data_IF_557826724712
#
_entry.id   IF_557826724712
#
_cell.length_a   1.000
_cell.length_b   1.000
_cell.length_c   1.000
_cell.angle_alpha   90.00
_cell.angle_beta   90.00
_cell.angle_gamma   90.00
#
_symmetry.space_group_name_H-M   'P 1'
#
loop_
_entity.id
_entity.type
_entity.pdbx_description
1 polymer ?
#
# COMPACT_ATOMS: atom_id res chain seq x y z
N UNK A 1 -21.17 39.91 -12.23
CA UNK A 1 -21.76 38.89 -10.87
C UNK A 1 -21.81 37.29 -11.73
N UNK A 2 -20.24 36.95 -11.39
CA UNK A 2 -19.92 35.80 -12.02
C UNK A 2 -19.83 34.57 -10.50
N UNK A 3 -19.04 35.43 -9.64
CA UNK A 3 -19.39 34.24 -8.11
C UNK A 3 -20.08 33.88 -7.76
N UNK A 4 -21.71 33.86 -7.71
CA UNK A 4 -22.62 33.24 -7.51
C UNK A 4 -22.93 31.67 -7.91
N UNK A 5 -22.64 31.32 -9.04
CA UNK A 5 -22.64 30.61 -9.49
C UNK A 5 -21.38 29.27 -9.56
N UNK A 6 -20.99 29.93 -8.95
CA UNK A 6 -19.48 28.83 -8.15
C UNK A 6 -20.66 28.22 -6.95
N UNK A 7 -20.88 29.03 -6.60
CA UNK A 7 -21.28 28.39 -4.83
C UNK A 7 -22.55 27.74 -5.23
N UNK A 8 -23.07 27.63 -6.08
CA UNK A 8 -24.51 26.57 -6.91
C UNK A 8 -24.18 25.84 -7.16
N UNK A 9 -22.95 25.35 -7.88
CA UNK A 9 -22.36 24.43 -8.11
C UNK A 9 -21.55 23.39 -6.88
N UNK A 10 -20.95 23.93 -6.14
CA UNK A 10 -20.44 23.45 -4.83
C UNK A 10 -21.40 22.87 -4.28
N UNK A 11 -22.64 23.05 -3.90
CA UNK A 11 -23.35 22.74 -2.72
C UNK A 11 -24.30 21.29 -3.32
N UNK A 12 -24.33 21.25 -5.17
CA UNK A 12 -24.69 20.46 -5.69
C UNK A 12 -23.67 18.88 -5.56
N UNK A 13 -22.52 19.58 -5.50
CA UNK A 13 -21.17 18.11 -5.03
C UNK A 13 -21.64 18.12 -3.97
N UNK A 14 -21.55 18.71 -2.73
CA UNK A 14 -21.43 18.41 -1.71
C UNK A 14 -23.30 17.40 -1.13
N UNK A 15 -23.93 17.60 -2.07
CA UNK A 15 -25.50 16.73 -1.78
C UNK A 15 -25.43 15.39 -2.32
N UNK A 16 -24.92 15.23 -3.21
CA UNK A 16 -24.04 14.08 -3.94
C UNK A 16 -23.17 13.56 -3.02
N UNK A 17 -22.40 14.11 -2.40
CA UNK A 17 -21.25 13.21 -1.65
C UNK A 17 -21.48 12.94 -0.53
N UNK A 18 -22.64 13.85 0.25
CA UNK A 18 -23.43 13.46 1.58
C UNK A 18 -24.55 11.85 1.04
N UNK A 19 -25.30 12.32 0.10
CA UNK A 19 -26.15 10.81 -0.46
C UNK A 19 -25.31 9.35 -0.64
N UNK A 20 -23.84 9.75 -1.12
CA UNK A 20 -22.76 8.69 -1.10
C UNK A 20 -22.03 8.39 -0.20
N UNK A 21 -21.91 8.96 1.17
CA UNK A 21 -21.66 8.75 2.09
C UNK A 21 -23.12 8.28 3.32
N UNK A 22 -24.13 8.74 3.14
CA UNK A 22 -24.91 8.24 4.04
C UNK A 22 -25.42 6.89 3.36
N UNK A 23 -25.19 6.58 1.83
CA UNK A 23 -25.68 5.34 1.92
C UNK A 23 -24.26 3.83 1.82
N UNK A 24 -23.21 4.68 2.24
CA UNK A 24 -22.13 3.48 3.04
C UNK A 24 -21.66 3.75 4.62
N UNK A 25 -22.47 5.03 4.92
CA UNK A 25 -22.84 4.94 6.32
C UNK A 25 -23.91 3.57 6.58
N UNK A 26 -25.06 3.75 6.45
CA UNK A 26 -25.98 2.46 6.21
C UNK A 26 -25.25 1.30 5.80
N UNK A 27 -25.02 1.35 4.85
CA UNK A 27 -23.95 -0.52 4.21
C UNK A 27 -22.99 -0.54 5.64
N UNK A 28 -21.93 0.57 6.23
CA UNK A 28 -21.54 -0.10 7.02
C UNK A 28 -21.72 0.09 8.63
N UNK A 29 -23.33 0.45 8.74
CA UNK A 29 -23.64 0.26 10.24
C UNK A 29 -24.00 -1.60 10.14
N UNK A 30 -24.70 -1.76 9.09
CA UNK A 30 -25.60 -3.15 8.91
C UNK A 30 -24.41 -3.99 8.62
N UNK A 31 -23.88 -4.21 8.30
CA UNK A 31 -22.24 -4.92 7.95
C UNK A 31 -21.93 -5.12 9.36
N UNK A 32 -21.29 -3.60 10.31
CA UNK A 32 -20.77 -3.98 11.98
C UNK A 32 -21.76 -5.30 12.43
N UNK A 33 -23.06 -4.68 12.98
CA UNK A 33 -24.25 -5.33 13.20
C UNK A 33 -24.38 -6.48 13.34
N UNK A 34 -23.96 -7.50 12.21
CA UNK A 34 -24.31 -8.58 11.57
C UNK A 34 -22.76 -9.13 11.74
N UNK A 35 -21.56 -8.40 11.91
CA UNK A 35 -20.08 -9.05 12.38
C UNK A 35 -20.61 -9.62 14.08
N UNK A 36 -21.12 -8.72 14.69
CA UNK A 36 -21.22 -8.89 16.31
C UNK A 36 -21.86 -10.33 16.27
N UNK A 37 -23.23 -10.12 15.78
CA UNK A 37 -23.76 -11.60 15.95
C UNK A 37 -23.44 -12.95 15.71
N UNK A 38 -22.68 -12.83 14.45
CA UNK A 38 -21.81 -14.16 14.18
C UNK A 38 -20.74 -14.17 15.09
N UNK A 39 -20.11 -13.60 15.45
CA UNK A 39 -19.12 -13.55 16.87
C UNK A 39 -19.19 -14.20 18.25
N UNK A 40 -21.01 -13.15 18.58
CA UNK A 40 -21.25 -13.73 19.75
C UNK A 40 -21.92 -14.96 19.74
N UNK A 41 -22.52 -15.70 18.79
CA UNK A 41 -23.21 -16.87 18.63
C UNK A 41 -22.00 -17.77 18.59
N UNK A 42 -20.33 -17.56 18.05
CA UNK A 42 -19.67 -18.68 17.93
C UNK A 42 -19.17 -18.57 18.60
N UNK A 43 -18.65 -17.52 20.23
CA UNK A 43 -17.99 -17.74 21.39
C UNK A 43 -19.15 -18.23 22.63
N UNK A 44 -20.41 -18.52 22.30
CA UNK A 44 -21.07 -18.86 23.00
C UNK A 44 -21.75 -20.34 22.84
N UNK A 45 -21.45 -21.26 21.50
CA UNK A 45 -21.12 -22.38 20.70
C UNK A 45 -20.11 -23.24 21.29
N UNK A 46 -18.49 -22.46 21.82
CA UNK A 46 -17.38 -22.87 22.57
C UNK A 46 -17.45 -23.01 23.98
N UNK A 47 -18.58 -22.53 24.89
CA UNK A 47 -18.63 -22.29 26.35
C UNK A 47 -19.44 -23.15 26.81
N UNK A 48 -20.54 -23.67 25.31
CA UNK A 48 -22.00 -24.74 26.12
C UNK A 48 -21.24 -26.21 25.92
N UNK A 49 -20.27 -26.53 26.37
CA UNK A 49 -19.68 -27.56 26.43
C UNK A 49 -19.18 -28.15 27.46
N UNK A 50 -19.75 -28.06 28.75
CA UNK A 50 -19.32 -28.83 30.10
C UNK A 50 -20.37 -29.93 30.28
N UNK A 51 -20.12 -31.06 29.82
CA UNK A 51 -20.28 -32.31 31.21
C UNK A 51 -20.01 -33.84 30.56
N UNK A 52 -19.54 -34.10 31.22
CA UNK A 52 -19.14 -35.34 31.87
C UNK A 52 -19.04 -36.73 30.68
N UNK A 53 -18.17 -37.73 30.67
CA UNK A 53 -17.80 -38.87 31.03
C UNK A 53 -16.88 -39.29 30.43
N UNK A 54 -15.68 -39.95 31.32
CA UNK A 54 -14.52 -41.10 30.94
C UNK A 54 -15.14 -42.25 31.33
N UNK A 55 -14.54 -43.26 30.95
CA UNK A 55 -13.65 -43.99 31.82
C UNK A 55 -12.52 -44.70 30.66
N UNK A 56 -11.57 -44.95 30.90
CA UNK A 56 -10.12 -45.61 30.91
C UNK A 56 -10.19 -46.11 29.97
N UNK A 57 -8.76 -46.01 29.57
CA UNK A 57 -7.62 -47.10 29.67
C UNK A 57 -5.78 -46.93 29.33
N UNK A 58 -4.93 -47.25 30.26
CA UNK A 58 -3.55 -47.65 29.52
C UNK A 58 -2.69 -46.95 28.83
N UNK A 59 -1.70 -46.25 28.77
CA UNK A 59 -0.20 -46.75 28.70
C UNK A 59 0.52 -46.35 27.25
N UNK A 60 1.20 -45.33 27.46
CA UNK A 60 2.26 -44.84 26.66
C UNK A 60 2.56 -43.63 27.11
N UNK A 61 4.32 -43.84 27.31
CA UNK A 61 5.02 -42.37 27.41
C UNK A 61 5.20 -41.57 25.89
N UNK A 62 5.02 -40.41 26.30
CA UNK A 62 4.90 -38.98 25.21
C UNK A 62 5.98 -38.88 24.49
N UNK A 63 6.12 -38.86 23.48
CA UNK A 63 7.00 -38.50 22.37
C UNK A 63 6.33 -37.19 21.95
N UNK A 64 6.84 -35.98 22.37
CA UNK A 64 6.62 -34.58 22.09
C UNK A 64 6.66 -34.49 20.08
N UNK A 65 5.56 -34.38 20.03
CA UNK A 65 4.79 -34.18 18.22
C UNK A 65 5.13 -32.28 18.78
N UNK A 66 6.19 -31.85 19.08
CA UNK A 66 6.87 -30.70 18.62
C UNK A 66 6.80 -30.64 16.97
N UNK A 67 5.23 -29.49 17.11
CA UNK A 67 5.13 -28.93 15.42
C UNK A 67 6.50 -27.88 15.81
N UNK A 68 7.21 -28.06 14.52
CA UNK A 68 8.19 -27.09 13.88
C UNK A 68 7.34 -25.81 13.80
N UNK A 69 6.62 -25.35 14.38
CA UNK A 69 6.89 -23.32 14.02
C UNK A 69 8.03 -23.32 12.99
N UNK A 70 6.73 -23.16 11.90
CA UNK A 70 7.42 -22.99 10.37
C UNK A 70 7.95 -21.66 10.65
N UNK A 71 9.13 -21.67 10.92
CA UNK A 71 10.45 -20.39 10.22
C UNK A 71 9.73 -20.47 8.90
N UNK A 72 8.74 -19.78 8.40
CA UNK A 72 9.38 -18.96 7.30
C UNK A 72 10.13 -18.19 6.72
N UNK A 73 10.40 -18.63 5.60
CA UNK A 73 12.23 -18.21 5.52
C UNK A 73 11.76 -16.77 4.96
N UNK A 74 12.63 -15.52 5.53
CA UNK A 74 12.64 -14.39 5.19
C UNK A 74 12.50 -13.83 4.13
N UNK A 75 13.01 -14.17 2.77
CA UNK A 75 12.86 -14.36 1.77
C UNK A 75 11.22 -14.60 1.17
N UNK A 76 10.31 -15.87 2.14
CA UNK A 76 9.03 -15.40 1.45
C UNK A 76 8.34 -14.19 1.96
N UNK A 77 8.82 -13.60 3.03
CA UNK A 77 8.10 -12.26 3.82
C UNK A 77 7.75 -10.82 2.49
N UNK A 78 9.68 -11.07 2.80
CA UNK A 78 10.04 -9.44 1.37
C UNK A 78 9.14 -9.76 -0.03
N UNK A 79 9.17 -11.22 -0.39
CA UNK A 79 8.74 -11.28 -2.03
C UNK A 79 7.10 -11.05 -2.03
N UNK A 80 6.22 -11.46 -0.45
CA UNK A 80 4.84 -10.90 -0.24
C UNK A 80 4.97 -9.74 -0.56
N UNK A 81 5.86 -9.07 0.59
CA UNK A 81 5.38 -7.51 0.27
C UNK A 81 4.98 -6.95 -0.67
N UNK A 82 6.87 -7.18 -1.68
CA UNK A 82 6.18 -6.49 -2.87
C UNK A 82 5.30 -6.81 -3.96
N UNK A 83 4.85 -8.68 -3.53
CA UNK A 83 3.86 -8.86 -4.28
C UNK A 83 2.57 -7.97 -4.42
N UNK A 84 2.26 -7.76 -2.99
CA UNK A 84 1.11 -7.09 -2.57
C UNK A 84 1.17 -5.51 -3.01
N UNK A 85 2.35 -4.82 -3.08
CA UNK A 85 2.07 -3.54 -2.80
C UNK A 85 2.15 -3.28 -4.68
N UNK A 86 2.88 -3.91 -5.51
CA UNK A 86 2.63 -4.06 -7.06
C UNK A 86 1.98 -4.11 -7.53
N UNK A 87 0.87 -5.26 -6.88
CA UNK A 87 -0.30 -5.69 -6.97
C UNK A 87 -1.48 -4.44 -7.22
N UNK A 88 -0.96 -3.25 -6.60
CA UNK A 88 -2.01 -2.32 -6.31
C UNK A 88 -1.32 -0.95 -7.71
N UNK A 89 -0.71 -1.30 -8.24
CA UNK A 89 -0.19 -0.55 -9.14
C UNK A 89 -0.38 -0.81 -10.95
N UNK A 90 -0.59 -0.05 -11.78
CA UNK A 90 -0.76 0.12 -12.88
C UNK A 90 0.12 -1.02 -13.76
N UNK A 91 1.53 -0.90 -13.65
CA UNK A 91 2.56 -1.91 -13.98
C UNK A 91 3.14 -2.53 -13.24
N UNK A 92 2.53 -3.68 -12.78
CA UNK A 92 2.50 -4.94 -11.87
C UNK A 92 4.28 -5.48 -11.83
N UNK A 93 4.21 -5.54 -14.04
CA UNK A 93 5.64 -6.45 -14.05
C UNK A 93 6.75 -5.15 -13.63
N UNK A 94 6.80 -4.44 -13.77
CA UNK A 94 7.71 -3.03 -14.02
C UNK A 94 8.02 -3.43 -12.09
N UNK A 95 7.12 -2.87 -11.41
CA UNK A 95 7.25 -2.72 -9.74
C UNK A 95 7.96 -3.89 -9.23
N UNK A 96 7.58 -5.12 -10.15
CA UNK A 96 8.32 -6.16 -9.15
C UNK A 96 9.53 -6.58 -9.93
N UNK A 97 10.01 -6.32 -11.01
CA UNK A 97 11.24 -6.19 -11.55
C UNK A 97 12.17 -4.91 -10.78
N UNK A 98 11.95 -4.00 -10.23
CA UNK A 98 12.53 -3.16 -9.99
C UNK A 98 13.01 -3.22 -8.64
N UNK A 99 11.82 -3.90 -7.30
CA UNK A 99 11.83 -3.93 -6.27
C UNK A 99 13.09 -5.11 -6.09
N UNK A 100 12.68 -6.43 -6.72
CA UNK A 100 13.30 -7.49 -6.71
C UNK A 100 14.69 -7.15 -6.76
N UNK A 101 14.96 -6.35 -7.91
CA UNK A 101 16.57 -5.95 -8.38
C UNK A 101 16.62 -5.28 -7.02
N UNK A 102 16.13 -4.16 -6.53
CA UNK A 102 16.50 -2.88 -5.42
C UNK A 102 16.81 -3.85 -4.28
N UNK A 103 16.14 -5.35 -3.75
CA UNK A 103 16.62 -6.17 -2.81
C UNK A 103 17.56 -7.34 -2.99
N UNK A 104 18.38 -7.24 -4.43
CA UNK A 104 19.44 -8.20 -4.31
C UNK A 104 20.63 -8.14 -3.57
N UNK A 105 21.38 -8.65 -2.73
CA UNK A 105 22.33 -8.74 -2.27
C UNK A 105 21.95 -7.94 -0.92
N UNK A 106 20.94 -7.98 -0.06
CA UNK A 106 20.27 -6.94 0.83
C UNK A 106 20.06 -8.57 1.70
N UNK A 107 19.93 -8.76 3.27
CA UNK A 107 19.33 -10.02 3.87
C UNK A 107 17.68 -9.80 3.83
N UNK A 108 17.41 -10.40 3.51
CA UNK A 108 16.06 -10.06 4.01
C UNK A 108 15.05 -10.03 4.86
N UNK A 109 15.95 -10.48 5.87
CA UNK A 109 15.29 -10.01 7.29
C UNK A 109 15.60 -8.79 8.25
N UNK A 110 16.25 -8.21 7.07
CA UNK A 110 16.45 -6.63 7.31
C UNK A 110 15.81 -5.51 6.56
N UNK A 111 14.91 -5.85 5.37
CA UNK A 111 14.29 -4.89 4.55
C UNK A 111 12.68 -4.35 4.96
N UNK A 112 12.67 -3.84 5.44
CA UNK A 112 11.38 -2.86 5.94
C UNK A 112 10.73 -2.23 4.67
N UNK A 113 9.53 -2.20 5.08
CA UNK A 113 8.38 -1.38 3.91
C UNK A 113 8.97 0.02 3.39
N UNK A 114 9.66 0.70 4.45
CA UNK A 114 10.06 1.57 4.40
C UNK A 114 11.15 1.51 3.36
N UNK A 115 12.33 0.90 3.05
CA UNK A 115 13.13 0.88 2.41
C UNK A 115 12.79 0.03 1.28
N UNK A 116 11.48 -0.49 1.08
CA UNK A 116 10.87 -0.87 0.02
C UNK A 116 10.39 0.46 -0.99
N UNK A 117 9.95 1.49 -0.16
CA UNK A 117 9.66 2.51 -0.85
C UNK A 117 10.83 3.46 -1.24
N UNK A 118 12.04 3.91 -0.69
CA UNK A 118 13.18 4.13 -0.60
C UNK A 118 13.83 3.65 -2.28
N UNK A 119 13.69 2.45 -1.90
CA UNK A 119 14.29 1.62 -3.32
C UNK A 119 13.20 2.27 -4.88
N UNK A 120 12.15 2.29 -4.40
CA UNK A 120 11.17 2.55 -5.55
C UNK A 120 11.47 4.08 -6.08
N UNK A 121 11.15 5.01 -5.46
CA UNK A 121 11.42 6.33 -5.45
C UNK A 121 13.13 6.39 -5.75
N UNK A 122 14.36 5.33 -5.65
CA UNK A 122 15.35 6.07 -6.16
C UNK A 122 15.42 5.53 -7.51
N UNK A 123 14.60 4.60 -7.52
CA UNK A 123 14.41 3.95 -9.00
C UNK A 123 13.56 4.97 -9.76
N UNK A 124 12.81 5.28 -9.78
CA UNK A 124 12.18 6.34 -9.97
C UNK A 124 13.05 7.44 -10.35
N UNK A 125 13.68 8.07 -9.86
CA UNK A 125 14.43 9.21 -9.67
C UNK A 125 15.69 8.70 -10.76
N UNK A 126 16.37 7.82 -10.98
CA UNK A 126 17.14 6.93 -12.06
C UNK A 126 16.72 7.52 -13.41
N UNK A 127 15.36 6.79 -13.88
CA UNK A 127 14.58 6.98 -14.84
C UNK A 127 14.59 8.26 -15.26
N UNK A 128 13.63 8.63 -14.27
CA UNK A 128 13.18 10.59 -14.76
C UNK A 128 14.99 11.32 -15.20
N UNK A 129 16.27 10.84 -14.72
CA UNK A 129 17.35 11.25 -14.59
C UNK A 129 17.90 10.71 -16.78
N UNK A 130 17.18 9.50 -16.85
CA UNK A 130 17.74 9.10 -18.56
C UNK A 130 16.51 10.03 -19.22
N UNK A 131 15.29 10.48 -18.73
CA UNK A 131 14.44 10.76 -19.81
C UNK A 131 14.83 12.29 -19.98
N UNK A 132 15.40 12.76 -18.88
CA UNK A 132 15.36 14.46 -19.43
C UNK A 132 16.75 14.16 -19.86
N UNK A 133 17.78 13.15 -19.69
CA UNK A 133 19.19 13.14 -20.46
C UNK A 133 18.81 13.29 -22.17
N UNK A 134 17.61 12.43 -22.33
CA UNK A 134 17.06 11.75 -23.61
C UNK A 134 16.44 13.01 -24.57
N UNK A 135 15.69 13.67 -23.50
CA UNK A 135 14.57 14.97 -23.57
C UNK A 135 15.45 15.79 -24.36
N UNK A 136 16.41 16.14 -23.48
CA UNK A 136 17.42 17.67 -23.64
C UNK A 136 18.23 17.14 -25.37
N UNK A 137 18.33 16.19 -26.03
CA UNK A 137 18.42 15.69 -27.06
C UNK A 137 17.92 15.63 -28.20
N UNK A 138 16.36 16.24 -27.96
CA UNK A 138 15.48 16.40 -28.99
C UNK A 138 16.13 17.90 -29.54
N UNK A 139 15.48 18.37 -30.96
CA UNK A 139 15.37 19.11 -32.06
C UNK A 139 14.23 19.96 -32.28
N UNK A 140 13.78 20.75 -32.64
CA UNK A 140 12.35 21.29 -32.73
C UNK A 140 12.54 22.20 -33.69
N UNK A 141 12.16 22.09 -34.87
CA UNK A 141 11.53 23.14 -35.97
C UNK A 141 11.03 24.53 -35.62
N UNK A 142 10.27 24.13 -35.01
CA UNK A 142 9.24 25.71 -34.36
C UNK A 142 9.35 26.15 -33.12
N UNK A 143 9.93 27.63 -32.91
CA UNK A 143 10.20 27.66 -31.30
C UNK A 143 8.73 27.59 -30.44
N UNK A 144 7.68 27.70 -31.06
CA UNK A 144 6.43 27.49 -30.08
C UNK A 144 6.78 26.01 -29.50
N UNK A 145 6.99 24.87 -30.25
CA UNK A 145 7.15 23.35 -29.77
C UNK A 145 8.23 23.38 -28.84
N UNK A 146 9.73 23.83 -29.05
CA UNK A 146 10.46 24.38 -28.15
C UNK A 146 10.06 24.69 -26.76
N UNK A 147 9.34 25.49 -27.40
CA UNK A 147 9.17 26.18 -25.65
C UNK A 147 8.22 25.30 -24.84
N UNK A 148 7.26 24.42 -25.88
CA UNK A 148 6.26 24.20 -24.37
C UNK A 148 6.97 23.23 -24.33
N UNK A 149 8.19 22.39 -25.24
CA UNK A 149 8.57 21.30 -24.44
C UNK A 149 9.69 21.39 -22.66
N UNK A 150 9.84 23.02 -22.82
CA UNK A 150 11.12 23.48 -22.07
C UNK A 150 10.14 23.74 -20.74
N UNK A 151 9.17 23.89 -21.22
CA UNK A 151 7.87 24.01 -19.75
C UNK A 151 7.81 22.84 -19.26
N UNK A 152 7.79 21.37 -20.34
CA UNK A 152 7.36 20.33 -19.98
C UNK A 152 8.50 19.95 -19.28
N UNK A 153 10.18 20.15 -19.80
CA UNK A 153 11.30 19.97 -19.07
C UNK A 153 11.50 20.42 -17.35
N UNK A 154 10.64 21.79 -17.54
CA UNK A 154 10.99 22.20 -15.80
C UNK A 154 9.89 21.74 -14.91
N UNK A 155 8.60 21.36 -15.37
CA UNK A 155 8.04 20.46 -14.68
C UNK A 155 8.30 19.41 -14.11
N UNK A 156 9.18 18.97 -14.81
CA UNK A 156 9.78 17.10 -14.77
C UNK A 156 10.64 17.54 -13.52
N UNK A 157 11.91 18.34 -13.64
CA UNK A 157 12.59 19.03 -12.76
C UNK A 157 11.84 19.17 -11.57
N UNK A 158 11.35 19.70 -11.97
CA UNK A 158 10.52 20.17 -10.32
C UNK A 158 9.76 19.24 -9.55
N UNK A 159 9.20 18.28 -10.19
CA UNK A 159 8.54 16.76 -9.61
C UNK A 159 9.28 15.79 -9.37
N UNK A 160 10.98 15.76 -10.01
CA UNK A 160 12.01 15.08 -9.62
C UNK A 160 12.14 15.50 -8.19
N UNK A 161 12.83 16.90 -7.77
CA UNK A 161 13.16 17.21 -6.89
C UNK A 161 12.25 17.03 -5.63
N UNK A 162 10.62 17.11 -6.11
CA UNK A 162 9.66 17.14 -4.96
C UNK A 162 9.62 15.73 -4.42
N UNK A 163 10.15 14.51 -5.45
CA UNK A 163 9.81 13.23 -5.32
C UNK A 163 11.23 12.66 -4.44
N UNK A 164 12.90 13.62 -4.69
CA UNK A 164 13.61 13.19 -4.02
C UNK A 164 13.51 13.60 -2.83
N UNK A 165 12.94 15.02 -1.95
CA UNK A 165 12.49 15.40 -0.97
C UNK A 165 11.74 14.55 0.29
N UNK A 166 10.33 13.63 -0.88
CA UNK A 166 9.61 12.44 -0.20
C UNK A 166 10.22 11.67 0.58
N UNK A 167 11.71 11.30 0.11
CA UNK A 167 12.58 10.62 0.80
C UNK A 167 12.93 10.39 2.16
N UNK A 168 12.96 11.93 2.20
CA UNK A 168 13.33 12.62 3.83
C UNK A 168 12.20 12.16 4.61
N UNK A 169 10.95 12.71 4.31
CA UNK A 169 9.83 11.91 4.67
C UNK A 169 9.79 10.53 5.25
N UNK A 170 10.58 9.45 5.05
CA UNK A 170 9.79 8.57 5.25
C UNK A 170 11.07 7.94 6.59
N UNK A 171 11.82 8.86 6.61
CA UNK A 171 12.90 8.91 8.23
C UNK A 171 12.26 9.56 9.21
N UNK A 172 11.48 10.25 9.39
CA UNK A 172 10.57 11.26 10.21
C UNK A 172 9.08 11.80 9.84
N UNK A 173 8.54 11.02 11.33
CA UNK A 173 7.07 10.51 11.16
C UNK A 173 6.07 9.87 10.95
N UNK A 174 6.69 8.61 11.47
CA UNK A 174 5.50 7.78 11.70
C UNK A 174 5.17 7.75 13.18
N UNK A 175 5.89 7.96 14.04
CA UNK A 175 5.54 8.15 15.47
C UNK A 175 4.93 9.49 16.60
N UNK A 176 3.70 9.99 15.23
CA UNK A 176 3.32 11.09 16.48
C UNK A 176 1.74 11.40 15.86
N UNK A 177 1.36 10.02 15.58
CA UNK A 177 -0.22 10.18 15.85
C UNK A 177 -0.43 8.83 16.89
N UNK A 178 -0.37 9.16 18.45
CA UNK A 178 -0.70 9.02 19.13
C UNK A 178 -1.53 9.46 20.08
#
# INVERSE_FOLDING_TARGET
>A
MVFQDFDQLSERRRLERQQKLRKKIIIASVSSIAFFVIVGAGVFSLVSNHDISSPGNNGGSPSAATQPAEKAKPISHVARVIKTVCNATTYQDTCQNTLEKGVLGKDPSSVQPKDLLKIAIKAADEEIDKVIKKASSFKFDKPREKAAFDDCLELIEDAKEELKNSVDCIGNDIGKAS
#
